data_IF_103509805686
#
_entry.id   IF_103509805686
#
_cell.length_a   1.000
_cell.length_b   1.000
_cell.length_c   1.000
_cell.angle_alpha   90.00
_cell.angle_beta   90.00
_cell.angle_gamma   90.00
#
_symmetry.space_group_name_H-M   'P 1'
#
loop_
_entity.id
_entity.type
_entity.pdbx_description
1 polymer ?
#
# COMPACT_ATOMS: atom_id res chain seq x y z
N UNK A 1 34.96 -48.62 -28.45
CA UNK A 1 35.58 -47.04 -27.54
C UNK A 1 34.13 -46.78 -28.00
N UNK A 2 33.58 -46.44 -26.83
CA UNK A 2 31.97 -45.71 -26.75
C UNK A 2 31.90 -44.46 -26.80
N UNK A 3 31.60 -43.17 -26.98
CA UNK A 3 31.29 -41.77 -26.95
C UNK A 3 30.50 -41.50 -26.24
N UNK A 4 30.80 -41.13 -24.82
CA UNK A 4 29.47 -40.86 -23.98
C UNK A 4 28.71 -38.89 -24.39
N UNK A 5 27.81 -39.32 -24.80
CA UNK A 5 27.04 -37.79 -24.92
C UNK A 5 26.67 -37.19 -23.59
N UNK A 6 27.54 -36.33 -23.59
CA UNK A 6 27.31 -35.20 -22.13
C UNK A 6 26.17 -34.23 -22.79
N UNK A 7 24.28 -34.49 -22.13
CA UNK A 7 23.86 -33.72 -21.80
C UNK A 7 24.18 -32.40 -20.86
N UNK A 8 24.17 -31.31 -21.78
CA UNK A 8 24.10 -29.97 -20.86
C UNK A 8 22.65 -29.51 -20.56
N UNK A 9 22.28 -29.67 -19.18
CA UNK A 9 21.10 -29.28 -18.64
C UNK A 9 21.71 -27.19 -18.85
N UNK A 10 21.14 -26.38 -19.46
CA UNK A 10 20.56 -25.77 -19.18
C UNK A 10 19.58 -25.08 -18.03
N UNK A 11 20.39 -24.63 -16.75
CA UNK A 11 19.42 -23.84 -15.91
C UNK A 11 19.40 -22.85 -16.22
N UNK A 12 17.78 -22.33 -16.75
CA UNK A 12 17.32 -20.72 -17.10
C UNK A 12 17.04 -20.55 -15.98
N UNK A 13 17.48 -19.32 -15.66
CA UNK A 13 17.09 -18.69 -14.53
C UNK A 13 16.49 -17.13 -14.79
N UNK A 14 15.14 -17.91 -14.55
CA UNK A 14 14.11 -16.87 -14.96
C UNK A 14 13.96 -16.02 -13.85
N UNK A 15 15.06 -14.50 -14.22
CA UNK A 15 15.02 -13.49 -13.60
C UNK A 15 13.45 -12.74 -13.44
N UNK A 16 12.64 -12.86 -12.38
CA UNK A 16 11.44 -12.47 -12.08
C UNK A 16 11.45 -10.95 -11.86
N UNK A 17 11.31 -10.22 -13.17
CA UNK A 17 11.51 -9.04 -12.99
C UNK A 17 10.03 -8.10 -12.16
N UNK A 18 10.49 -7.82 -11.10
CA UNK A 18 9.18 -7.09 -10.57
C UNK A 18 9.09 -5.64 -11.22
N UNK A 19 8.40 -5.63 -12.00
CA UNK A 19 7.87 -4.35 -12.77
C UNK A 19 7.92 -3.64 -11.55
N UNK A 20 8.15 -2.44 -11.50
CA UNK A 20 8.67 -1.32 -10.45
C UNK A 20 6.50 -1.30 -10.47
N UNK A 21 6.00 -1.49 -9.42
CA UNK A 21 4.60 -0.67 -9.17
C UNK A 21 4.94 0.83 -9.17
N UNK A 22 3.95 1.36 -10.14
CA UNK A 22 3.71 2.73 -9.53
C UNK A 22 4.05 3.29 -7.81
N UNK A 23 4.41 3.50 -7.21
CA UNK A 23 4.62 3.59 -6.04
C UNK A 23 3.97 5.16 -5.68
N UNK A 24 3.01 5.00 -4.57
CA UNK A 24 2.38 5.85 -3.84
C UNK A 24 3.59 6.16 -2.80
N UNK A 25 3.82 6.88 -2.11
CA UNK A 25 4.98 7.14 -1.45
C UNK A 25 6.58 7.03 -2.01
N UNK A 26 7.31 7.54 -2.01
CA UNK A 26 8.43 7.20 -3.28
C UNK A 26 9.18 6.04 -2.24
N UNK A 27 9.46 5.05 -3.04
CA UNK A 27 10.70 3.46 -2.12
C UNK A 27 12.44 4.70 -2.22
N UNK A 28 12.31 4.48 -0.85
CA UNK A 28 13.81 4.66 -0.87
C UNK A 28 14.92 3.42 -1.26
N UNK A 29 14.45 2.89 -0.22
CA UNK A 29 14.54 1.36 -0.01
C UNK A 29 13.79 0.24 -0.24
N UNK A 30 13.86 -1.18 -0.05
CA UNK A 30 13.26 -2.42 0.39
C UNK A 30 13.70 -3.80 1.28
N UNK A 31 15.53 -2.82 1.68
CA UNK A 31 15.97 -3.85 2.35
C UNK A 31 15.55 -3.63 3.78
N UNK A 32 14.77 -3.75 4.40
CA UNK A 32 14.56 -3.33 5.75
C UNK A 32 15.65 -2.08 6.43
N UNK A 33 15.17 -0.97 6.12
CA UNK A 33 15.99 0.57 6.99
C UNK A 33 16.24 0.12 8.26
N UNK A 34 16.94 1.05 9.09
CA UNK A 34 17.09 1.04 10.54
C UNK A 34 17.62 2.08 10.71
N UNK A 35 17.37 2.87 11.70
CA UNK A 35 18.01 4.23 12.26
C UNK A 35 18.19 5.49 11.30
N UNK A 36 16.84 5.71 10.86
CA UNK A 36 16.53 6.33 9.98
C UNK A 36 16.04 7.90 10.77
N UNK A 37 17.33 8.96 9.88
CA UNK A 37 16.89 10.03 9.93
C UNK A 37 16.72 11.15 8.71
N UNK A 38 16.26 12.19 8.97
CA UNK A 38 15.36 12.87 8.14
C UNK A 38 15.81 14.30 8.30
N UNK A 39 16.64 14.59 7.27
CA UNK A 39 17.04 16.57 7.61
C UNK A 39 15.95 16.84 6.71
N UNK A 40 15.67 18.40 6.29
CA UNK A 40 15.63 19.00 5.52
C UNK A 40 16.24 20.30 5.35
N UNK A 41 16.54 21.08 4.50
CA UNK A 41 17.31 22.23 3.87
C UNK A 41 16.48 23.14 3.51
N UNK A 42 16.77 24.75 3.87
CA UNK A 42 16.18 25.73 3.07
C UNK A 42 15.73 25.61 1.65
N UNK A 43 16.49 24.97 1.10
CA UNK A 43 16.08 24.80 -0.79
C UNK A 43 15.09 23.99 -0.71
N UNK A 44 14.46 23.13 0.34
CA UNK A 44 12.99 22.24 -0.14
C UNK A 44 13.89 20.74 -0.58
N UNK A 45 15.38 20.27 -0.25
CA UNK A 45 15.74 19.29 -0.43
C UNK A 45 15.37 18.36 1.14
N UNK A 46 15.42 17.11 0.99
CA UNK A 46 15.84 16.09 2.29
C UNK A 46 16.99 15.23 1.96
N UNK A 47 17.66 15.37 3.19
CA UNK A 47 18.68 13.86 3.30
C UNK A 47 18.27 12.91 4.24
N UNK A 48 17.73 11.72 3.30
CA UNK A 48 17.74 10.52 4.52
C UNK A 48 18.71 9.40 4.68
N UNK A 49 19.18 9.63 5.70
CA UNK A 49 19.80 8.67 5.81
C UNK A 49 19.49 7.70 7.13
N UNK A 50 20.29 6.70 6.67
CA UNK A 50 19.50 4.99 7.54
C UNK A 50 20.44 4.07 7.59
N UNK A 51 20.37 2.87 7.89
CA UNK A 51 20.79 1.46 7.74
C UNK A 51 20.30 0.19 7.03
N UNK A 52 21.27 -0.08 6.39
CA UNK A 52 20.30 -1.07 5.24
C UNK A 52 21.25 -2.11 4.87
N UNK A 53 21.14 -3.40 5.61
CA UNK A 53 22.01 -4.33 5.12
C UNK A 53 23.36 -4.29 5.43
N UNK A 54 23.96 -3.90 6.65
CA UNK A 54 24.27 -3.21 7.78
C UNK A 54 25.41 -2.20 7.32
N UNK A 55 25.29 -1.49 5.98
CA UNK A 55 25.79 -0.02 5.65
C UNK A 55 24.68 0.94 5.62
N UNK A 56 25.38 1.94 5.76
CA UNK A 56 25.45 3.30 5.88
C UNK A 56 24.93 3.57 4.86
N UNK A 57 23.43 4.50 4.46
CA UNK A 57 22.96 4.92 3.68
C UNK A 57 23.09 6.67 3.43
N UNK A 58 22.78 7.34 2.86
CA UNK A 58 22.53 8.65 2.15
C UNK A 58 22.16 9.07 1.42
N UNK A 59 20.44 9.42 1.06
CA UNK A 59 20.08 9.65 0.06
C UNK A 59 19.48 10.76 -0.12
N UNK A 60 20.13 12.04 -1.25
CA UNK A 60 19.12 12.97 -1.26
C UNK A 60 18.46 12.73 -2.33
N UNK A 61 17.33 13.61 -1.59
CA UNK A 61 15.71 13.71 -2.25
C UNK A 61 15.24 15.19 -2.43
N UNK A 62 14.30 15.35 -3.41
CA UNK A 62 13.77 16.85 -3.95
C UNK A 62 12.70 16.53 -5.15
N UNK A 63 12.57 17.68 -5.29
CA UNK A 63 11.58 17.91 -6.83
C UNK A 63 10.40 17.60 -6.66
N UNK A 64 10.00 16.94 -5.61
CA UNK A 64 8.22 16.23 -6.02
C UNK A 64 7.69 16.94 -4.54
N UNK A 65 6.62 17.79 -4.62
CA UNK A 65 5.75 17.77 -3.57
C UNK A 65 4.01 17.34 -3.33
N UNK A 66 3.45 16.94 -3.19
CA UNK A 66 1.56 16.34 -3.31
C UNK A 66 1.47 15.27 -4.06
N UNK A 67 0.22 15.14 -4.61
CA UNK A 67 -0.23 14.16 -5.86
C UNK A 67 -0.64 15.32 -6.96
N UNK A 68 -0.79 15.09 -8.51
CA UNK A 68 -1.59 15.38 -9.36
C UNK A 68 -3.13 14.12 -9.24
N UNK A 69 -4.23 14.92 -9.44
CA UNK A 69 -5.45 14.31 -9.74
C UNK A 69 -5.29 12.99 -11.11
N UNK A 70 -6.01 11.88 -10.69
CA UNK A 70 -5.58 10.96 -11.78
C UNK A 70 -5.87 11.80 -13.10
N UNK A 71 -5.31 11.32 -14.10
CA UNK A 71 -5.26 11.83 -15.58
C UNK A 71 -4.75 10.81 -16.49
N UNK A 72 -5.71 10.60 -17.31
CA UNK A 72 -5.25 9.48 -18.23
C UNK A 72 -4.47 9.86 -19.00
N UNK A 73 -3.49 9.07 -19.35
CA UNK A 73 -2.16 9.45 -20.34
C UNK A 73 -1.31 10.39 -19.88
N UNK A 74 -1.77 10.71 -18.21
CA UNK A 74 -0.66 12.03 -17.54
C UNK A 74 0.34 10.95 -16.43
N UNK A 75 1.37 11.40 -16.12
CA UNK A 75 2.10 11.45 -15.01
C UNK A 75 2.38 11.70 -13.49
N UNK A 76 2.48 11.10 -12.79
CA UNK A 76 2.07 11.73 -11.30
C UNK A 76 3.41 12.29 -11.12
N UNK A 77 3.28 13.00 -9.96
CA UNK A 77 4.79 13.44 -9.60
C UNK A 77 5.61 12.60 -8.83
N UNK A 78 6.97 12.77 -9.07
CA UNK A 78 8.03 12.13 -8.46
C UNK A 78 9.17 12.82 -8.00
N UNK A 79 10.29 11.93 -7.07
CA UNK A 79 11.60 12.64 -7.01
C UNK A 79 12.66 12.64 -7.27
N UNK A 80 13.33 13.40 -7.48
CA UNK A 80 14.46 13.11 -7.74
C UNK A 80 15.65 12.32 -7.03
N UNK A 81 16.35 11.30 -6.87
CA UNK A 81 17.06 10.71 -5.58
C UNK A 81 18.37 10.63 -6.25
N UNK A 82 19.04 11.12 -5.24
CA UNK A 82 20.89 10.83 -5.08
C UNK A 82 21.25 10.17 -4.61
N UNK A 83 21.26 8.65 -4.97
CA UNK A 83 21.98 7.65 -3.76
C UNK A 83 23.63 7.68 -3.08
N UNK A 84 23.82 9.00 -3.89
CA UNK A 84 25.26 9.59 -3.32
C UNK A 84 25.16 10.57 -2.05
N UNK A 85 24.58 10.48 -1.38
CA UNK A 85 24.59 11.83 -0.74
C UNK A 85 24.63 13.51 -0.97
N UNK A 86 24.44 13.44 -2.63
CA UNK A 86 24.65 14.43 -3.13
C UNK A 86 25.91 15.06 -4.32
N UNK A 87 26.97 13.71 -4.09
CA UNK A 87 28.19 13.74 -4.99
C UNK A 87 27.82 13.85 -6.68
N UNK A 88 26.56 12.86 -7.08
CA UNK A 88 26.24 12.23 -7.94
C UNK A 88 25.63 14.28 -8.69
N UNK A 89 24.70 15.03 -7.84
CA UNK A 89 24.29 16.17 -7.95
C UNK A 89 25.23 17.66 -8.26
N UNK A 90 25.81 17.83 -7.14
CA UNK A 90 26.76 18.61 -6.57
C UNK A 90 27.82 18.53 -6.82
N UNK A 91 28.69 17.59 -7.31
CA UNK A 91 30.50 16.92 -7.17
C UNK A 91 30.80 17.33 -5.83
N UNK A 92 30.41 17.15 -4.94
CA UNK A 92 30.83 17.54 -3.61
C UNK A 92 30.06 16.35 -2.26
N UNK A 93 30.84 16.47 -1.59
CA UNK A 93 30.63 15.74 -0.30
C UNK A 93 29.32 16.37 0.23
N UNK A 94 28.26 16.59 -0.40
CA UNK A 94 27.18 17.27 -0.13
C UNK A 94 26.69 16.88 1.30
N UNK A 95 26.21 15.73 1.68
CA UNK A 95 26.18 15.51 3.13
C UNK A 95 26.38 15.96 4.23
N UNK A 96 27.74 16.29 3.75
CA UNK A 96 28.66 16.91 5.45
C UNK A 96 28.22 18.14 5.64
N UNK A 97 28.12 19.23 4.60
CA UNK A 97 27.99 20.00 4.39
C UNK A 97 26.29 20.41 5.13
N UNK A 98 24.99 19.63 4.63
CA UNK A 98 23.79 19.95 4.73
C UNK A 98 23.59 20.26 6.11
N UNK A 99 22.67 21.79 5.67
CA UNK A 99 23.01 22.18 6.94
C UNK A 99 21.00 21.42 7.00
N UNK A 100 20.28 20.96 8.37
CA UNK A 100 19.07 20.52 8.12
C UNK A 100 18.20 21.94 9.34
N UNK A 101 17.22 22.05 8.74
CA UNK A 101 16.44 23.65 8.72
C UNK A 101 14.45 22.97 9.18
N UNK A 102 14.92 21.72 9.63
CA UNK A 102 13.81 20.71 10.00
C UNK A 102 13.28 21.75 11.35
N UNK A 103 11.54 21.65 11.80
CA UNK A 103 10.79 21.98 12.45
C UNK A 103 11.01 20.40 12.94
N UNK A 104 9.90 20.58 14.77
CA UNK A 104 9.31 19.14 14.89
C UNK A 104 7.81 18.98 14.24
N UNK A 105 8.24 17.52 13.55
CA UNK A 105 6.39 17.45 13.03
C UNK A 105 5.23 17.80 13.98
N UNK A 106 4.56 18.67 12.87
CA UNK A 106 3.39 18.87 13.87
C UNK A 106 1.80 18.66 12.78
N UNK A 107 2.36 18.00 11.85
CA UNK A 107 1.16 17.48 11.11
C UNK A 107 0.64 15.90 11.33
N UNK A 108 -0.75 15.88 10.95
CA UNK A 108 -1.32 14.69 11.08
C UNK A 108 -0.98 13.39 11.37
N UNK A 109 -1.40 12.69 12.47
CA UNK A 109 -1.19 11.49 12.51
C UNK A 109 -0.98 10.26 11.84
N UNK A 110 -0.11 9.33 11.17
CA UNK A 110 0.18 9.27 9.96
C UNK A 110 0.68 7.44 10.65
N UNK A 111 0.93 6.78 9.93
CA UNK A 111 1.33 5.20 10.10
C UNK A 111 2.45 5.19 10.15
N UNK A 112 3.27 4.23 10.71
CA UNK A 112 4.35 3.43 10.15
C UNK A 112 5.49 4.48 10.24
N UNK A 113 5.42 6.02 10.70
CA UNK A 113 6.56 6.97 10.94
C UNK A 113 7.53 6.78 11.55
N UNK A 114 9.04 6.57 11.05
CA UNK A 114 10.20 6.26 11.33
C UNK A 114 10.70 7.95 11.80
N UNK A 115 10.40 8.69 11.19
CA UNK A 115 11.14 9.65 10.45
C UNK A 115 10.20 10.53 10.48
N UNK A 116 10.35 12.05 10.83
CA UNK A 116 9.28 13.21 10.38
C UNK A 116 9.90 14.91 10.53
N UNK A 117 9.42 15.54 9.56
CA UNK A 117 9.88 17.02 10.13
C UNK A 117 9.36 18.17 9.30
N UNK A 118 8.57 18.97 10.27
CA UNK A 118 7.95 20.40 9.06
C UNK A 118 9.05 20.94 8.33
N UNK A 119 9.28 21.43 7.53
CA UNK A 119 10.56 22.16 6.64
C UNK A 119 10.04 23.34 7.06
N UNK A 120 10.97 24.09 6.16
CA UNK A 120 10.63 26.12 6.75
C UNK A 120 9.93 26.60 5.98
N UNK A 121 9.46 26.08 5.06
CA UNK A 121 8.36 26.72 3.75
C UNK A 121 7.18 26.40 4.60
N UNK A 122 6.95 25.60 5.31
CA UNK A 122 5.58 24.70 6.14
C UNK A 122 5.15 23.66 5.59
N UNK A 123 5.82 22.90 4.50
CA UNK A 123 5.67 21.94 4.07
C UNK A 123 6.00 20.82 5.24
N UNK A 124 5.67 19.45 5.13
CA UNK A 124 5.55 18.43 5.79
C UNK A 124 6.72 17.33 4.98
N UNK A 125 7.87 16.72 5.73
CA UNK A 125 8.30 15.85 5.16
C UNK A 125 8.48 14.48 6.24
N UNK A 126 7.70 12.96 6.20
CA UNK A 126 8.06 11.88 6.79
C UNK A 126 8.49 10.46 5.60
N UNK A 127 8.97 9.88 6.57
CA UNK A 127 9.55 8.74 6.24
C UNK A 127 8.48 7.12 7.04
N UNK A 128 7.93 6.61 6.30
CA UNK A 128 7.48 5.65 6.48
C UNK A 128 8.11 4.28 6.38
N UNK A 129 8.21 3.57 7.40
CA UNK A 129 8.73 1.97 7.64
C UNK A 129 7.99 1.04 7.48
N UNK A 130 6.95 0.05 6.66
CA UNK A 130 6.37 -1.03 6.68
C UNK A 130 6.42 -1.60 5.84
N UNK A 131 5.86 -2.98 6.00
CA UNK A 131 5.90 -4.23 5.22
C UNK A 131 4.90 -4.29 4.36
N UNK A 132 4.97 -3.86 2.88
CA UNK A 132 4.19 -3.53 1.56
C UNK A 132 3.87 -5.06 1.09
N UNK A 133 5.04 -5.70 0.96
CA UNK A 133 5.03 -7.18 0.60
C UNK A 133 4.76 -8.50 1.44
N UNK A 134 3.94 -7.96 2.30
CA UNK A 134 3.28 -9.21 3.45
C UNK A 134 2.17 -9.85 2.26
N UNK A 135 2.29 -11.29 2.50
CA UNK A 135 1.36 -12.16 1.32
C UNK A 135 0.07 -11.75 2.45
N UNK A 136 -1.01 -12.24 0.91
CA UNK A 136 -2.25 -12.04 1.30
C UNK A 136 -2.96 -12.97 2.07
N UNK A 137 -4.19 -13.75 2.11
CA UNK A 137 -4.57 -14.67 2.86
C UNK A 137 -4.18 -15.56 4.66
N UNK A 138 -3.26 -14.08 5.02
CA UNK A 138 -2.76 -14.67 6.06
C UNK A 138 -1.55 -15.43 6.17
N UNK A 139 -1.29 -15.62 5.01
CA UNK A 139 -0.14 -16.27 4.48
C UNK A 139 1.01 -15.54 5.56
N UNK A 140 2.09 -16.34 6.36
CA UNK A 140 3.26 -15.93 6.80
C UNK A 140 4.54 -15.69 5.65
N UNK A 141 5.28 -14.30 5.84
CA UNK A 141 5.98 -14.60 5.12
C UNK A 141 7.08 -15.57 4.78
N UNK A 142 7.46 -15.93 3.40
CA UNK A 142 8.48 -17.12 3.28
C UNK A 142 9.48 -16.40 2.40
N UNK A 143 9.53 -15.44 1.32
CA UNK A 143 10.62 -14.73 0.57
C UNK A 143 11.18 -13.44 1.81
N UNK A 144 12.32 -13.33 1.58
CA UNK A 144 12.93 -12.26 2.42
C UNK A 144 12.36 -10.97 2.00
N UNK A 145 11.83 -10.67 0.68
CA UNK A 145 11.64 -9.37 0.01
C UNK A 145 10.19 -9.77 0.95
N UNK A 146 9.40 -10.45 1.21
CA UNK A 146 7.72 -10.17 2.25
C UNK A 146 8.29 -9.51 3.64
N UNK A 147 9.30 -10.35 4.04
CA UNK A 147 9.86 -9.93 5.22
C UNK A 147 10.23 -8.46 5.27
N UNK A 148 10.85 -7.86 4.43
CA UNK A 148 11.83 -6.77 4.87
C UNK A 148 10.89 -5.20 4.38
N UNK A 149 10.51 -4.43 5.28
CA UNK A 149 9.87 -2.86 5.71
C UNK A 149 10.63 -2.42 4.40
N UNK A 150 9.47 -1.65 4.03
CA UNK A 150 9.61 -0.56 2.76
C UNK A 150 9.89 1.08 3.22
N UNK A 151 11.73 1.60 2.92
CA UNK A 151 11.68 2.54 3.63
C UNK A 151 10.87 3.68 2.66
N UNK A 152 9.67 4.34 2.67
CA UNK A 152 9.10 5.33 1.65
C UNK A 152 9.48 6.63 2.36
N UNK A 153 9.57 7.86 1.32
CA UNK A 153 9.14 9.01 1.33
C UNK A 153 8.13 9.67 1.12
N UNK A 154 7.82 10.67 1.79
CA UNK A 154 6.38 11.79 1.06
C UNK A 154 6.41 12.98 1.40
N UNK A 155 6.27 13.98 0.49
CA UNK A 155 6.79 15.37 0.65
C UNK A 155 5.39 15.95 0.47
N UNK A 156 4.83 16.72 0.90
CA UNK A 156 3.45 17.48 0.61
C UNK A 156 3.19 18.55 1.72
N UNK A 157 1.77 19.57 1.23
CA UNK A 157 2.02 20.89 1.67
C UNK A 157 0.09 20.21 2.05
N UNK A 158 -0.50 21.26 2.85
CA UNK A 158 -2.00 20.77 3.33
C UNK A 158 -2.11 19.39 3.15
N UNK A 159 -3.79 18.97 3.52
CA UNK A 159 -4.69 17.95 3.85
C UNK A 159 -3.67 16.66 3.00
N UNK A 160 -3.75 15.17 3.56
CA UNK A 160 -3.49 14.16 3.63
C UNK A 160 -4.43 13.42 2.41
N UNK A 161 -4.33 12.39 2.23
CA UNK A 161 -5.86 12.04 1.52
C UNK A 161 -6.69 11.37 2.51
N UNK A 162 -7.70 11.18 2.21
CA UNK A 162 -8.75 10.95 3.03
C UNK A 162 -9.20 9.30 3.21
N UNK A 163 -9.69 8.67 3.74
CA UNK A 163 -10.07 7.06 3.62
C UNK A 163 -11.26 6.75 4.39
N UNK A 164 -11.97 6.53 3.68
CA UNK A 164 -13.22 6.47 4.45
C UNK A 164 -13.97 4.59 3.75
N UNK A 165 -14.39 3.82 5.02
CA UNK A 165 -14.54 2.19 5.30
C UNK A 165 -15.91 2.43 5.92
N UNK A 166 -16.50 1.38 5.03
CA UNK A 166 -17.60 0.81 5.51
C UNK A 166 -17.56 -0.62 5.30
N UNK A 167 -18.75 -1.25 6.60
CA UNK A 167 -18.78 -2.67 6.71
C UNK A 167 -19.73 -2.97 6.40
N UNK A 168 -20.56 -4.08 6.07
CA UNK A 168 -21.51 -4.81 5.70
C UNK A 168 -22.27 -6.32 5.38
N UNK A 169 -23.01 -7.01 5.70
CA UNK A 169 -22.69 -8.46 5.06
C UNK A 169 -23.20 -8.07 3.77
N UNK A 170 -22.68 -9.62 3.16
CA UNK A 170 -23.41 -9.51 1.45
C UNK A 170 -23.79 -11.25 1.70
N UNK A 171 -24.27 -11.55 0.25
CA UNK A 171 -24.94 -12.75 0.27
C UNK A 171 -25.41 -13.55 1.21
N UNK A 172 -26.95 -12.28 1.31
CA UNK A 172 -27.66 -12.50 2.22
C UNK A 172 -27.74 -12.75 3.83
N UNK A 173 -26.55 -11.96 4.11
CA UNK A 173 -26.12 -12.13 5.51
C UNK A 173 -25.01 -13.05 5.76
N UNK A 174 -24.36 -13.92 5.03
CA UNK A 174 -23.52 -15.00 4.71
C UNK A 174 -21.80 -14.48 4.88
N UNK A 175 -21.60 -13.75 4.52
CA UNK A 175 -20.43 -13.14 4.69
C UNK A 175 -20.11 -11.75 4.94
N UNK A 176 -19.44 -11.18 5.76
CA UNK A 176 -18.78 -9.78 5.90
C UNK A 176 -18.17 -9.17 4.66
N UNK A 177 -18.68 -8.23 4.13
CA UNK A 177 -17.73 -7.03 3.26
C UNK A 177 -17.10 -5.68 3.79
N UNK A 178 -16.05 -5.55 3.55
CA UNK A 178 -15.16 -4.22 3.87
C UNK A 178 -15.36 -3.49 2.36
N UNK A 179 -15.47 -2.37 2.88
CA UNK A 179 -15.52 -1.32 1.31
C UNK A 179 -14.66 -0.03 2.06
N UNK A 180 -13.73 0.23 1.15
CA UNK A 180 -13.30 1.40 1.35
C UNK A 180 -13.11 2.31 0.13
N UNK A 181 -13.49 3.68 0.56
CA UNK A 181 -13.31 5.07 -0.84
C UNK A 181 -11.71 5.65 -0.41
N UNK A 182 -10.85 6.33 -1.26
CA UNK A 182 -9.86 7.21 -0.82
C UNK A 182 -10.08 8.40 -2.01
N UNK A 183 -10.13 9.16 -1.12
CA UNK A 183 -10.17 10.19 -1.62
C UNK A 183 -9.06 11.64 -1.43
N UNK A 184 -8.35 12.41 -2.48
CA UNK A 184 -7.55 13.29 -2.06
C UNK A 184 -7.73 14.73 -2.77
N UNK A 185 -7.85 15.90 -1.97
CA UNK A 185 -8.65 17.15 -2.64
C UNK A 185 -9.82 16.63 -2.76
N UNK A 186 -11.06 15.91 -2.14
CA UNK A 186 -12.11 15.82 -2.61
C UNK A 186 -12.41 14.78 -3.99
N UNK A 187 -11.43 14.44 -4.48
CA UNK A 187 -11.53 13.41 -6.09
C UNK A 187 -10.50 12.00 -5.35
N UNK A 188 -11.52 10.87 -5.99
CA UNK A 188 -11.10 9.72 -6.14
C UNK A 188 -9.58 9.24 -6.50
N UNK A 189 -9.11 8.96 -5.52
CA UNK A 189 -7.34 7.85 -5.87
C UNK A 189 -8.10 6.89 -6.52
N UNK A 190 -7.09 6.61 -7.80
CA UNK A 190 -7.40 5.32 -8.64
C UNK A 190 -5.99 5.45 -9.92
N UNK A 191 -5.93 4.55 -10.16
CA UNK A 191 -5.43 3.90 -11.52
C UNK A 191 -6.09 3.98 -12.99
N UNK A 192 -5.17 3.46 -14.14
CA UNK A 192 -6.18 3.01 -14.98
C UNK A 192 -5.64 2.35 -15.78
N UNK A 193 -4.13 1.41 -14.98
CA UNK A 193 -4.41 -0.42 -15.57
C UNK A 193 -3.82 -0.87 -14.44
N UNK A 194 -3.61 -2.71 -14.00
CA UNK A 194 -3.10 -3.18 -13.62
C UNK A 194 -2.88 -4.34 -14.22
N UNK A 195 -1.84 -5.02 -13.90
CA UNK A 195 -1.11 -6.31 -14.27
C UNK A 195 -2.83 -7.79 -13.93
N UNK A 196 -2.48 -8.57 -14.15
CA UNK A 196 -3.18 -9.58 -13.58
C UNK A 196 -3.05 -10.30 -12.76
N UNK A 197 -1.62 -10.13 -11.73
CA UNK A 197 -1.94 -9.73 -10.49
C UNK A 197 -2.10 -8.75 -10.00
N UNK A 198 -2.96 -8.01 -10.10
CA UNK A 198 -3.49 -6.48 -9.20
C UNK A 198 -2.82 -5.63 -9.10
N UNK A 199 -1.23 -5.32 -9.76
CA UNK A 199 0.03 -4.56 -9.62
C UNK A 199 -0.50 -3.12 -10.53
N UNK A 200 -0.33 -2.37 -10.31
CA UNK A 200 -0.31 -1.33 -10.88
C UNK A 200 0.27 -1.14 -11.94
N UNK A 201 -0.05 -0.49 -13.30
CA UNK A 201 0.76 -0.37 -14.84
C UNK A 201 0.97 1.34 -14.88
N UNK A 202 0.27 2.12 -13.97
CA UNK A 202 0.65 3.78 -14.39
C UNK A 202 1.06 4.54 -13.60
N UNK A 203 1.50 5.57 -13.38
CA UNK A 203 1.88 5.93 -11.83
C UNK A 203 0.96 6.57 -10.97
N UNK A 204 -0.90 6.73 -10.99
CA UNK A 204 -1.44 6.81 -10.48
C UNK A 204 -2.40 5.90 -9.31
N UNK A 205 -2.52 4.39 -9.79
CA UNK A 205 -2.73 3.63 -9.13
C UNK A 205 -2.33 3.30 -7.87
N UNK A 206 -2.96 3.13 -7.24
CA UNK A 206 -2.76 2.74 -5.70
C UNK A 206 -3.01 1.83 -5.31
N UNK A 207 -2.73 1.02 -4.36
CA UNK A 207 -3.16 -0.31 -3.18
C UNK A 207 -3.41 0.07 -2.04
N UNK A 208 -4.64 -0.58 -1.56
CA UNK A 208 -5.41 -0.88 -0.50
C UNK A 208 -5.20 -1.61 0.41
N UNK A 209 -5.15 -2.11 1.64
CA UNK A 209 -4.37 -2.96 2.68
C UNK A 209 -4.99 -3.21 3.31
N UNK A 210 -5.74 -4.87 3.52
CA UNK A 210 -6.53 -5.31 4.21
C UNK A 210 -5.44 -6.32 5.25
N UNK A 211 -5.37 -5.63 7.02
CA UNK A 211 -4.92 -6.19 8.11
C UNK A 211 -6.12 -6.92 8.80
N UNK A 212 -6.33 -7.97 9.30
CA UNK A 212 -7.23 -8.74 10.14
C UNK A 212 -6.46 -9.07 11.69
N UNK A 213 -6.79 -8.60 12.39
CA UNK A 213 -6.57 -8.68 13.79
C UNK A 213 -7.42 -10.00 14.76
N UNK A 214 -6.61 -11.12 15.32
CA UNK A 214 -6.99 -12.26 16.05
C UNK A 214 -8.43 -12.79 15.26
N UNK A 215 -7.87 -13.19 14.17
CA UNK A 215 -8.47 -14.16 12.88
C UNK A 215 -8.42 -15.59 12.76
N UNK A 216 -8.82 -16.25 12.17
CA UNK A 216 -8.96 -17.97 11.34
C UNK A 216 -7.39 -17.94 11.45
N UNK A 217 -6.92 -16.83 10.94
CA UNK A 217 -5.02 -16.92 10.36
C UNK A 217 -4.38 -16.82 11.72
N UNK A 218 -5.00 -16.87 13.11
CA UNK A 218 -4.26 -16.75 14.41
C UNK A 218 -4.24 -15.67 15.16
N UNK A 219 -3.55 -15.42 16.41
CA UNK A 219 -3.37 -13.98 17.26
C UNK A 219 -2.90 -13.06 16.36
N UNK A 220 -3.16 -11.71 16.52
CA UNK A 220 -2.14 -10.68 16.09
C UNK A 220 -2.75 -10.11 14.50
N UNK A 221 -2.22 -9.41 13.76
CA UNK A 221 -2.18 -8.81 13.11
C UNK A 221 -1.53 -9.57 11.70
N UNK A 222 -2.58 -10.20 10.55
CA UNK A 222 -1.83 -10.34 9.31
C UNK A 222 -2.79 -9.95 8.25
N UNK A 223 -2.36 -10.29 7.08
CA UNK A 223 -2.34 -8.69 5.94
C UNK A 223 -3.58 -9.91 5.23
N UNK A 224 -4.77 -10.02 4.81
CA UNK A 224 -6.02 -10.36 4.18
C UNK A 224 -5.73 -10.31 3.32
N UNK A 225 -6.09 -8.77 2.24
CA UNK A 225 -5.80 -8.71 1.17
C UNK A 225 -5.34 -7.23 0.93
N UNK A 226 -4.90 -7.23 -0.63
CA UNK A 226 -3.87 -5.86 -0.95
C UNK A 226 -4.50 -6.08 -2.56
N UNK A 227 -5.24 -4.62 -2.69
CA UNK A 227 -5.61 -4.56 -4.05
C UNK A 227 -6.00 -3.09 -4.56
N UNK A 228 -6.36 -2.46 -5.75
CA UNK A 228 -6.00 -1.34 -6.49
C UNK A 228 -7.62 -0.85 -6.18
N UNK A 229 -7.31 0.22 -6.36
CA UNK A 229 -8.78 0.85 -6.20
C UNK A 229 -9.45 0.97 -7.49
N UNK A 230 -10.92 1.26 -7.64
CA UNK A 230 -11.41 1.11 -8.62
C UNK A 230 -11.40 2.65 -9.96
N UNK A 231 -11.88 2.51 -10.92
CA UNK A 231 -11.73 2.97 -11.71
C UNK A 231 -13.11 4.02 -12.08
N UNK A 232 -13.75 5.01 -11.93
CA UNK A 232 -13.25 6.17 -11.49
C UNK A 232 -13.29 6.74 -9.94
N UNK A 233 -14.51 5.61 -9.24
CA UNK A 233 -14.88 5.40 -8.21
C UNK A 233 -13.75 5.84 -6.84
N UNK A 234 -12.44 5.54 -7.17
CA UNK A 234 -11.71 5.38 -6.39
C UNK A 234 -12.31 4.00 -4.85
N UNK A 235 -12.82 3.13 -5.25
CA UNK A 235 -13.65 2.67 -4.15
C UNK A 235 -12.57 0.98 -4.51
N UNK A 236 -13.03 0.79 -3.02
CA UNK A 236 -12.44 -0.80 -3.10
C UNK A 236 -12.90 -1.91 -2.43
N UNK A 237 -13.55 -2.72 -2.93
CA UNK A 237 -14.27 -3.69 -1.84
C UNK A 237 -13.90 -5.26 -1.86
N UNK A 238 -14.01 -5.74 -0.75
CA UNK A 238 -13.33 -7.07 -0.26
C UNK A 238 -14.46 -7.50 0.38
N UNK A 239 -14.47 -8.64 0.00
CA UNK A 239 -15.60 -9.61 0.85
C UNK A 239 -15.02 -10.99 1.53
N UNK A 240 -15.51 -11.26 2.95
CA UNK A 240 -14.67 -11.97 3.41
C UNK A 240 -15.07 -13.51 3.43
N UNK A 241 -14.56 -13.77 2.57
CA UNK A 241 -15.12 -15.55 2.42
C UNK A 241 -13.87 -16.28 2.18
N UNK A 242 -14.17 -17.47 1.81
CA UNK A 242 -13.05 -18.88 1.88
C UNK A 242 -12.29 -17.90 0.16
N UNK A 243 -10.97 -17.39 0.12
CA UNK A 243 -10.56 -17.38 -1.08
C UNK A 243 -9.61 -18.64 -1.74
N UNK A 244 -9.54 -19.36 -3.00
CA UNK A 244 -9.11 -20.01 -3.43
C UNK A 244 -7.49 -19.22 -3.84
N UNK A 245 -6.03 -19.50 -2.88
CA UNK A 245 -5.05 -18.78 -3.10
C UNK A 245 -4.45 -18.95 -4.74
N UNK A 246 -4.70 -20.07 -5.54
CA UNK A 246 -4.33 -20.23 -6.82
C UNK A 246 -5.14 -19.51 -8.15
N UNK A 247 -6.16 -18.64 -7.35
CA UNK A 247 -6.53 -17.46 -8.19
C UNK A 247 -6.32 -16.02 -7.74
N UNK A 248 -7.13 -15.18 -8.61
CA UNK A 248 -7.55 -13.82 -8.36
C UNK A 248 -6.17 -13.02 -8.43
N UNK A 249 -4.45 -13.45 -8.57
CA UNK A 249 -3.54 -12.71 -8.46
C UNK A 249 -3.19 -12.97 -6.85
N UNK A 250 -3.07 -14.02 -6.24
CA UNK A 250 -2.85 -14.38 -5.00
C UNK A 250 -1.46 -15.40 -5.08
N UNK A 251 -0.27 -14.60 -3.98
CA UNK A 251 1.05 -15.37 -4.15
C UNK A 251 0.60 -16.30 -2.70
N UNK A 252 0.91 -17.87 -2.85
CA UNK A 252 1.05 -18.39 -1.97
C UNK A 252 2.19 -19.56 -1.84
N UNK A 253 2.72 -19.68 -0.41
CA UNK A 253 3.97 -21.15 -0.74
C UNK A 253 3.55 -22.05 -1.74
N UNK A 254 4.91 -22.88 -2.08
CA UNK A 254 4.34 -24.23 -2.38
C UNK A 254 3.68 -24.95 -2.13
N UNK A 255 2.71 -25.88 -2.75
CA UNK A 255 2.10 -26.37 -2.14
C UNK A 255 0.79 -26.09 -1.10
N UNK A 256 0.78 -24.82 -1.02
CA UNK A 256 -0.47 -24.57 -0.33
C UNK A 256 -1.47 -23.69 -1.36
N UNK A 257 -2.74 -24.82 -1.55
CA UNK A 257 -3.13 -24.41 -2.56
C UNK A 257 -4.63 -24.78 -2.25
N UNK A 258 -4.81 -25.14 -0.68
CA UNK A 258 -6.15 -25.10 -0.14
C UNK A 258 -6.65 -23.85 0.01
N UNK A 259 -8.04 -23.52 -0.19
CA UNK A 259 -8.95 -22.30 0.03
C UNK A 259 -8.51 -21.71 1.36
N UNK A 260 -8.50 -20.36 1.46
CA UNK A 260 -8.06 -19.81 3.06
C UNK A 260 -8.93 -18.81 3.85
N UNK A 261 -9.27 -18.53 4.84
CA UNK A 261 -10.20 -17.73 5.06
C UNK A 261 -11.67 -18.67 5.48
N UNK A 262 -12.44 -17.51 6.15
CA UNK A 262 -12.37 -15.95 6.01
C UNK A 262 -11.60 -15.21 6.97
N UNK A 263 -10.92 -14.41 6.51
CA UNK A 263 -10.24 -13.55 7.63
C UNK A 263 -11.16 -13.02 8.79
N UNK A 264 -12.01 -13.32 9.06
CA UNK A 264 -13.15 -12.56 10.28
C UNK A 264 -12.46 -12.44 11.43
N UNK A 265 -12.03 -11.05 11.95
CA UNK A 265 -11.24 -10.88 13.06
C UNK A 265 -12.09 -10.02 13.78
N UNK A 266 -11.13 -9.70 15.09
CA UNK A 266 -11.85 -8.32 15.96
C UNK A 266 -11.82 -7.37 15.38
N UNK A 267 -11.25 -6.71 14.62
CA UNK A 267 -10.80 -5.63 14.64
C UNK A 267 -10.06 -5.76 13.07
N UNK A 268 -10.23 -4.58 11.85
CA UNK A 268 -9.90 -4.55 10.84
C UNK A 268 -8.86 -3.17 10.59
N UNK A 269 -7.16 -3.29 10.07
CA UNK A 269 -6.53 -2.28 10.23
C UNK A 269 -6.67 -1.93 8.21
N UNK A 270 -7.22 -0.77 7.97
CA UNK A 270 -6.57 -0.38 6.36
C UNK A 270 -5.78 0.14 6.25
N UNK A 271 -5.05 0.32 5.26
CA UNK A 271 -4.02 1.09 5.11
C UNK A 271 -3.87 1.23 3.53
N UNK A 272 -4.12 2.73 3.36
CA UNK A 272 -4.72 3.15 1.69
C UNK A 272 -3.07 4.03 1.21
N UNK A 273 -2.74 3.31 0.28
CA UNK A 273 -1.15 4.01 0.02
C UNK A 273 -1.20 5.36 -0.50
N UNK A 274 -0.46 6.96 -0.65
CA UNK A 274 -0.84 8.19 -0.42
C UNK A 274 -0.43 8.17 -1.66
N UNK A 275 -1.38 9.01 -2.72
CA UNK A 275 -1.29 9.72 -4.23
C UNK A 275 0.24 10.38 -4.52
N UNK A 276 0.61 9.88 -5.05
CA UNK A 276 2.23 10.67 -5.34
C UNK A 276 3.15 10.29 -4.52
N UNK A 277 3.28 12.09 -4.28
CA UNK A 277 4.43 11.78 -3.03
C UNK A 277 3.78 12.21 -1.52
N UNK A 278 2.93 11.70 -1.55
CA UNK A 278 2.13 12.38 -0.15
C UNK A 278 2.15 10.82 0.72
N UNK A 279 1.72 11.04 2.08
CA UNK A 279 1.76 9.21 2.84
C UNK A 279 0.53 8.51 2.73
N UNK A 280 1.43 7.39 3.33
CA UNK A 280 -0.09 6.74 3.64
C UNK A 280 -0.42 6.79 4.83
N UNK A 281 -1.85 6.52 4.89
CA UNK A 281 -3.02 6.84 5.38
C UNK A 281 -3.75 5.43 6.25
N UNK A 282 -3.63 5.52 7.69
CA UNK A 282 -4.50 4.36 7.81
C UNK A 282 -6.38 4.56 9.14
N UNK A 283 -6.63 3.41 8.91
CA UNK A 283 -7.75 3.50 10.12
C UNK A 283 -8.31 2.37 10.80
N UNK A 284 -8.33 2.20 11.72
CA UNK A 284 -8.73 1.01 11.82
C UNK A 284 -10.38 1.07 12.67
N UNK A 285 -11.16 -0.16 12.21
CA UNK A 285 -12.22 -0.37 12.75
C UNK A 285 -12.60 -1.71 13.45
N UNK A 286 -13.88 -1.94 14.30
CA UNK A 286 -14.14 -3.40 14.98
C UNK A 286 -14.75 -4.27 13.83
N UNK A 287 -14.56 -5.34 13.86
CA UNK A 287 -15.36 -6.14 13.59
C UNK A 287 -16.54 -6.20 13.59
N UNK A 288 -17.51 -6.75 12.62
CA UNK A 288 -18.58 -7.52 12.77
C UNK A 288 -18.77 -8.62 13.24
N UNK A 289 -19.80 -9.19 13.81
CA UNK A 289 -20.14 -9.66 14.25
C UNK A 289 -21.30 -10.40 13.10
N UNK A 290 -21.92 -11.78 13.20
CA UNK A 290 -22.30 -12.56 12.28
C UNK A 290 -23.99 -11.85 12.01
N UNK A 291 -24.46 -11.57 10.68
CA UNK A 291 -25.49 -11.03 10.46
C UNK A 291 -26.88 -11.51 11.27
N UNK A 292 -27.80 -11.32 12.10
CA UNK A 292 -29.01 -11.58 12.58
C UNK A 292 -30.20 -10.70 11.70
N UNK A 293 -30.94 -11.27 10.71
CA UNK A 293 -31.86 -10.42 10.11
C UNK A 293 -33.46 -10.22 11.37
N UNK A 294 -33.33 -10.83 12.14
CA UNK A 294 -33.98 -10.76 13.10
C UNK A 294 -34.10 -9.09 14.51
N UNK A 295 -32.40 -9.10 14.18
CA UNK A 295 -31.83 -7.76 14.68
C UNK A 295 -32.32 -6.30 14.20
N UNK A 296 -33.33 -5.94 14.23
CA UNK A 296 -33.23 -4.32 13.77
C UNK A 296 -31.72 -4.02 13.54
N UNK A 297 -31.37 -3.76 14.60
CA UNK A 297 -29.73 -3.16 14.74
C UNK A 297 -29.15 -3.41 13.17
N UNK A 298 -28.66 -4.50 13.10
CA UNK A 298 -27.82 -5.46 11.80
C UNK A 298 -28.93 -4.86 10.40
N UNK A 299 -30.29 -5.01 10.32
CA UNK A 299 -30.81 -4.88 9.30
C UNK A 299 -30.75 -3.31 9.14
N UNK A 300 -30.68 -2.44 10.21
CA UNK A 300 -30.51 -0.82 9.83
C UNK A 300 -29.38 -0.57 9.28
N UNK A 301 -28.23 -1.13 10.11
CA UNK A 301 -26.70 -1.10 9.91
C UNK A 301 -26.46 -1.64 8.16
N UNK A 302 -27.18 -2.91 7.91
CA UNK A 302 -27.00 -3.48 6.82
C UNK A 302 -27.31 -2.23 5.19
N UNK A 303 -28.71 -1.61 5.73
CA UNK A 303 -29.09 -0.45 4.96
C UNK A 303 -28.64 0.59 4.54
N UNK A 304 -28.51 1.19 5.83
CA UNK A 304 -27.13 2.46 6.14
C UNK A 304 -25.95 1.96 5.12
N UNK A 305 -25.60 1.06 5.43
CA UNK A 305 -24.37 0.93 4.66
C UNK A 305 -24.09 1.01 3.09
N UNK A 306 -25.18 0.07 2.40
CA UNK A 306 -25.90 -0.33 1.19
C UNK A 306 -25.56 1.16 0.77
N UNK A 307 -26.47 2.09 1.41
CA UNK A 307 -26.42 3.53 1.02
C UNK A 307 -25.36 4.32 0.79
N UNK A 308 -24.79 4.26 1.76
CA UNK A 308 -23.13 4.45 1.46
C UNK A 308 -22.51 4.35 0.64
N UNK A 309 -22.22 2.64 0.44
CA UNK A 309 -21.75 2.62 -0.62
C UNK A 309 -22.17 2.88 -2.48
N UNK A 310 -23.71 3.02 -2.23
CA UNK A 310 -24.04 2.93 -3.61
C UNK A 310 -24.16 5.03 -3.77
N UNK A 311 -24.00 5.23 -2.75
CA UNK A 311 -23.81 6.91 -3.08
C UNK A 311 -22.02 7.17 -3.44
N UNK A 312 -20.99 5.93 -3.64
CA UNK A 312 -20.02 5.82 -3.67
C UNK A 312 -19.55 5.37 -5.28
N UNK A 313 -20.83 5.17 -5.96
CA UNK A 313 -20.71 4.55 -6.92
C UNK A 313 -20.85 2.79 -7.32
N UNK A 314 -20.57 2.49 -6.04
CA UNK A 314 -20.85 1.03 -5.53
C UNK A 314 -21.89 0.08 -5.95
N UNK A 315 -21.98 -0.91 -6.70
CA UNK A 315 -23.55 -1.62 -6.81
C UNK A 315 -24.14 -2.82 -5.86
N UNK A 316 -24.98 -2.46 -4.72
CA UNK A 316 -25.85 -3.50 -4.21
C UNK A 316 -26.19 -5.05 -5.27
N UNK A 317 -24.75 -5.95 -5.13
CA UNK A 317 -25.24 -7.10 -5.81
C UNK A 317 -24.94 -8.08 -4.62
N UNK A 318 -25.48 -9.39 -4.58
CA UNK A 318 -25.41 -10.49 -3.69
C UNK A 318 -24.06 -10.19 -3.01
N UNK A 319 -22.86 -10.32 -4.34
CA UNK A 319 -21.19 -10.69 -4.29
C UNK A 319 -21.04 -9.05 -3.65
N UNK A 320 -21.42 -8.24 -3.53
CA UNK A 320 -21.03 -7.32 -3.17
C UNK A 320 -20.68 -6.46 -4.32
N UNK A 321 -19.27 -5.76 -4.25
CA UNK A 321 -18.83 -4.48 -5.46
C UNK A 321 -18.44 -5.39 -6.54
N UNK A 322 -18.33 -6.70 -7.33
CA UNK A 322 -17.91 -7.39 -7.51
C UNK A 322 -17.60 -6.83 -9.30
N UNK A 323 -18.28 -5.60 -9.75
CA UNK A 323 -17.81 -5.21 -11.20
C UNK A 323 -16.40 -4.71 -10.86
N UNK A 324 -15.49 -4.87 -11.85
CA UNK A 324 -14.22 -4.42 -12.37
C UNK A 324 -13.10 -4.84 -12.44
N UNK A 325 -12.53 -5.96 -12.35
CA UNK A 325 -11.12 -6.43 -12.97
C UNK A 325 -11.12 -7.73 -12.86
N UNK A 326 -11.83 -8.63 -13.15
CA UNK A 326 -11.91 -10.11 -14.02
C UNK A 326 -13.27 -9.97 -15.37
N UNK A 327 -13.79 -9.45 -16.07
CA UNK A 327 -13.64 -9.05 -17.04
C UNK A 327 -12.92 -8.55 -18.30
N UNK A 328 -11.86 -8.93 -18.24
CA UNK A 328 -11.06 -7.94 -19.57
C UNK A 328 -10.04 -8.93 -19.54
#
# INVERSE_FOLDING_TARGET
MGRIAIALIGAATTVACFAGAAQSAELITNRGASHVTLAVNAKGEALVTYRAGGQLRRVLVWGATNARLPTRNGKQVEFKRDFSGGWRTYHTTYWETFQDRCAPYNGPALPDVVAACRAPDGSYWVAQAWQRLMPDLGYLPWLPVQRAKWLELSHWSGPVAQLDIGMNWVYDGKWQQIFTRTTYLGHPVYGFGTTRAGVPTDSFGQLVYIDTFNSTYGPGWRRENASVAHNPTGLFCYGLFPHDPTRGGYRHPPNQTTPRGPGIGNRYRIIAAGPGVTPNIEKVIAGLHDYDPGNPADVARQQKQNATLESWGGKRNPGGCLAGWFDA
#
